data_IF_700267080514
#
_entry.id   IF_700267080514
#
_cell.length_a   1.000
_cell.length_b   1.000
_cell.length_c   1.000
_cell.angle_alpha   90.00
_cell.angle_beta   90.00
_cell.angle_gamma   90.00
#
_symmetry.space_group_name_H-M   'P 1'
#
loop_
_entity.id
_entity.type
_entity.pdbx_description
1 polymer ?
#
# COMPACT_ATOMS: atom_id res chain seq x y z
N UNK A 1 -37.22 -40.97 2.03
CA UNK A 1 -37.21 -39.86 2.89
C UNK A 1 -36.44 -38.62 2.20
N UNK A 2 -37.05 -37.28 2.20
CA UNK A 2 -37.23 -36.29 1.26
C UNK A 2 -35.23 -35.76 2.50
N UNK A 3 -34.13 -35.86 1.43
CA UNK A 3 -32.71 -35.16 2.13
C UNK A 3 -32.69 -33.64 1.10
N UNK A 4 -33.83 -33.45 0.38
CA UNK A 4 -33.70 -32.03 -0.40
C UNK A 4 -33.71 -31.00 0.61
N UNK A 5 -34.16 -30.97 2.09
CA UNK A 5 -34.05 -29.30 2.58
C UNK A 5 -32.47 -28.96 3.18
N UNK A 6 -32.12 -30.19 3.58
CA UNK A 6 -30.50 -30.09 3.76
C UNK A 6 -29.54 -29.51 2.98
N UNK A 7 -29.43 -30.35 1.58
CA UNK A 7 -28.92 -29.87 0.55
C UNK A 7 -28.93 -28.52 0.38
N UNK A 8 -30.42 -27.90 0.23
CA UNK A 8 -30.88 -26.80 -0.35
C UNK A 8 -30.22 -25.80 0.75
N UNK A 9 -30.01 -25.79 2.26
CA UNK A 9 -29.95 -25.24 2.95
C UNK A 9 -27.82 -25.15 2.82
N UNK A 10 -27.39 -25.91 2.30
CA UNK A 10 -26.11 -25.75 2.36
C UNK A 10 -25.60 -25.23 1.37
N UNK A 11 -26.47 -25.34 0.38
CA UNK A 11 -25.83 -24.49 -1.08
C UNK A 11 -26.70 -23.08 -0.50
N UNK A 12 -27.29 -22.61 0.02
CA UNK A 12 -27.83 -21.42 0.46
C UNK A 12 -26.48 -20.85 1.21
N UNK A 13 -25.86 -21.34 2.21
CA UNK A 13 -24.86 -21.53 2.92
C UNK A 13 -23.57 -21.17 1.86
N UNK A 14 -23.11 -22.04 1.37
CA UNK A 14 -22.17 -21.73 0.18
C UNK A 14 -22.90 -20.77 -0.33
N UNK A 15 -23.76 -20.24 -1.11
CA UNK A 15 -23.77 -19.38 -1.58
C UNK A 15 -23.57 -17.98 -1.02
N UNK A 16 -24.14 -18.32 0.28
CA UNK A 16 -23.77 -16.70 0.71
C UNK A 16 -22.25 -16.28 1.25
N UNK A 17 -21.79 -17.41 1.81
CA UNK A 17 -19.94 -17.45 2.15
C UNK A 17 -18.82 -17.05 0.95
N UNK A 18 -19.25 -17.21 -0.79
CA UNK A 18 -19.12 -17.12 -1.76
C UNK A 18 -19.38 -15.79 -2.30
N UNK A 19 -20.37 -15.25 -1.79
CA UNK A 19 -20.54 -13.71 -1.91
C UNK A 19 -19.77 -12.32 -2.06
N UNK A 20 -19.47 -12.07 -3.10
CA UNK A 20 -18.72 -10.84 -2.90
C UNK A 20 -18.99 -10.19 -2.00
N UNK A 21 -18.14 -9.70 -1.08
CA UNK A 21 -17.84 -8.48 -0.32
C UNK A 21 -16.81 -7.74 -0.81
N UNK A 22 -17.46 -6.40 -0.36
CA UNK A 22 -16.67 -5.41 -1.19
C UNK A 22 -15.31 -5.17 -0.35
N UNK A 23 -13.97 -5.73 -1.12
CA UNK A 23 -13.33 -5.48 -1.05
C UNK A 23 -12.96 -3.93 -0.25
N UNK A 24 -12.20 -4.21 1.22
CA UNK A 24 -11.64 -3.08 2.05
C UNK A 24 -10.34 -3.02 1.54
N UNK A 25 -9.81 -2.05 0.37
CA UNK A 25 -9.02 -2.36 -0.79
C UNK A 25 -8.15 -1.32 0.36
N UNK A 26 -7.12 -2.03 0.93
CA UNK A 26 -5.23 -0.99 1.40
C UNK A 26 -4.65 -0.11 0.82
N UNK A 27 -5.56 0.72 0.26
CA UNK A 27 -4.32 1.54 -0.13
C UNK A 27 -4.72 3.36 0.65
N UNK A 28 -3.68 3.36 1.54
CA UNK A 28 -3.50 4.39 1.74
C UNK A 28 -4.09 5.80 1.50
N UNK A 29 -3.78 5.94 -0.06
CA UNK A 29 -3.74 6.82 -1.11
C UNK A 29 -5.31 7.09 -1.90
N UNK A 30 -5.56 5.67 -1.79
CA UNK A 30 -6.65 5.27 -2.76
C UNK A 30 -8.17 6.08 -1.80
N UNK A 31 -8.14 5.74 -0.89
CA UNK A 31 -9.40 6.78 -0.07
C UNK A 31 -9.19 7.83 0.52
N UNK A 32 -8.11 8.83 -0.03
CA UNK A 32 -8.00 10.16 -0.15
C UNK A 32 -8.21 10.49 -1.14
N UNK A 33 -7.45 9.82 -2.75
CA UNK A 33 -7.75 10.27 -3.92
C UNK A 33 -9.31 9.62 -4.37
N UNK A 34 -9.85 8.82 -3.81
CA UNK A 34 -11.41 8.21 -4.06
C UNK A 34 -11.35 7.66 -5.57
N UNK A 35 -9.53 6.75 -5.86
CA UNK A 35 -9.83 6.12 -6.69
C UNK A 35 -9.21 4.70 -7.43
N UNK A 36 -9.58 4.11 -8.13
CA UNK A 36 -9.18 2.62 -8.46
C UNK A 36 -7.82 2.20 -8.40
N UNK A 37 -7.40 1.21 -8.00
CA UNK A 37 -5.58 1.02 -8.19
C UNK A 37 -4.93 1.16 -9.34
N UNK A 38 -5.88 0.63 -10.16
CA UNK A 38 -5.37 0.69 -11.73
C UNK A 38 -5.24 2.11 -12.51
N UNK A 39 -6.08 3.16 -11.36
CA UNK A 39 -5.58 4.31 -11.60
C UNK A 39 -3.97 4.80 -11.26
N UNK A 40 -3.22 4.11 -10.50
CA UNK A 40 -1.96 4.60 -9.88
C UNK A 40 -0.85 3.38 -10.44
N UNK A 41 -1.61 2.05 -10.66
CA UNK A 41 -0.55 0.67 -10.72
C UNK A 41 -0.67 0.05 -12.24
N UNK A 42 0.14 -0.31 -12.80
CA UNK A 42 0.14 -1.35 -13.73
C UNK A 42 0.08 -2.41 -13.52
N UNK A 43 1.06 -2.77 -12.41
CA UNK A 43 0.58 -4.18 -11.64
C UNK A 43 1.38 -3.93 -10.01
N UNK A 44 0.67 -4.16 -9.12
CA UNK A 44 1.52 -3.96 -7.70
C UNK A 44 2.38 -4.63 -7.50
N UNK A 45 3.65 -3.82 -7.02
CA UNK A 45 3.72 -2.61 -6.89
C UNK A 45 4.06 -1.22 -7.89
N UNK A 46 4.25 -2.03 -8.87
CA UNK A 46 4.52 -0.89 -10.21
C UNK A 46 3.83 -0.04 -10.49
N UNK A 47 3.99 1.20 -10.54
CA UNK A 47 3.65 2.70 -10.67
C UNK A 47 3.64 2.65 -12.64
N UNK A 48 2.07 3.31 -12.67
CA UNK A 48 1.74 3.82 -13.95
C UNK A 48 2.74 5.70 -14.03
N UNK A 49 2.74 6.26 -15.19
CA UNK A 49 2.26 7.71 -15.00
C UNK A 49 1.69 8.34 -14.21
N UNK A 50 0.75 8.22 -13.88
CA UNK A 50 -0.19 8.68 -13.25
C UNK A 50 0.18 8.39 -11.78
N UNK A 51 0.74 7.61 -11.46
CA UNK A 51 1.29 7.01 -9.81
C UNK A 51 2.65 7.88 -9.50
N UNK A 52 3.12 7.99 -10.86
CA UNK A 52 4.75 8.62 -10.79
C UNK A 52 4.51 10.24 -10.46
N UNK A 53 3.54 10.24 -10.86
CA UNK A 53 3.35 11.77 -10.85
C UNK A 53 2.90 11.93 -9.61
N UNK A 54 1.95 11.37 -9.20
CA UNK A 54 1.33 11.65 -8.10
C UNK A 54 2.25 11.43 -6.94
N UNK A 55 3.13 10.69 -6.85
CA UNK A 55 3.92 10.88 -5.95
C UNK A 55 5.09 11.62 -6.03
N UNK A 56 5.50 12.05 -6.89
CA UNK A 56 6.48 13.23 -7.20
C UNK A 56 6.43 14.27 -6.67
N UNK A 57 4.81 14.58 -7.24
CA UNK A 57 3.75 15.99 -6.92
C UNK A 57 3.86 15.45 -5.05
N UNK A 58 4.17 14.89 -4.39
CA UNK A 58 4.17 14.81 -3.12
C UNK A 58 3.07 14.49 -2.62
N UNK A 59 2.28 13.24 -3.41
CA UNK A 59 1.26 12.67 -2.98
C UNK A 59 -0.47 13.69 -3.40
N UNK A 60 0.35 14.53 -4.15
CA UNK A 60 -1.18 15.30 -4.92
C UNK A 60 -1.66 14.89 -5.76
N UNK A 61 -2.78 15.33 -6.35
CA UNK A 61 -3.49 15.53 -7.77
C UNK A 61 -3.39 16.75 -8.15
N UNK A 62 -2.85 15.99 -9.26
CA UNK A 62 -2.55 17.51 -10.59
C UNK A 62 -3.13 18.84 -10.23
N UNK A 63 -2.73 19.79 -10.36
CA UNK A 63 -3.53 21.04 -10.09
C UNK A 63 -4.34 21.61 -8.71
N UNK A 64 -3.64 20.67 -8.16
CA UNK A 64 -4.00 20.56 -6.63
C UNK A 64 -2.92 21.13 -5.48
N UNK A 65 -3.18 21.98 -4.37
CA UNK A 65 -2.09 22.58 -3.72
C UNK A 65 -2.79 21.54 -2.42
N UNK A 66 -1.17 21.27 -1.32
CA UNK A 66 -1.66 20.14 -0.10
C UNK A 66 -2.76 21.10 0.53
N UNK A 67 -3.04 19.90 1.10
CA UNK A 67 -3.64 20.06 2.45
C UNK A 67 -2.68 19.94 4.02
N UNK A 68 -3.64 21.48 4.78
CA UNK A 68 -3.00 20.93 5.93
C UNK A 68 -3.44 19.54 6.82
N UNK A 69 -2.61 19.34 8.11
CA UNK A 69 -2.92 17.61 8.20
C UNK A 69 -4.45 17.68 8.79
N UNK A 70 -5.08 18.51 8.86
CA UNK A 70 -6.42 18.68 9.41
C UNK A 70 -7.54 18.49 8.85
N UNK A 71 -7.06 18.58 7.53
CA UNK A 71 -8.10 18.84 6.75
C UNK A 71 -8.27 17.65 5.86
N UNK A 72 -7.04 16.62 5.80
CA UNK A 72 -6.96 15.32 5.32
C UNK A 72 -8.29 14.11 5.52
N UNK A 73 -9.13 13.56 5.24
CA UNK A 73 -10.57 13.23 5.45
C UNK A 73 -9.90 11.63 5.81
N UNK A 74 -9.03 11.27 5.48
CA UNK A 74 -8.45 9.84 5.76
C UNK A 74 -7.36 9.71 6.10
N UNK A 75 -6.50 9.36 7.27
CA UNK A 75 -4.50 9.32 7.03
C UNK A 75 -4.57 8.24 6.65
N UNK A 76 -3.57 8.55 5.39
CA UNK A 76 -3.32 7.80 4.04
C UNK A 76 -1.93 6.44 4.92
N UNK A 77 -2.02 6.19 5.92
CA UNK A 77 -1.61 4.62 6.54
C UNK A 77 -1.92 3.36 6.06
N UNK A 78 -0.75 2.75 5.20
CA UNK A 78 -1.11 1.43 4.69
C UNK A 78 -0.15 0.63 5.61
N UNK A 79 -0.93 -0.79 5.43
CA UNK A 79 0.60 -1.53 6.20
C UNK A 79 -0.20 -3.44 5.39
N UNK A 80 1.55 -3.78 4.80
CA UNK A 80 1.76 -4.69 4.19
C UNK A 80 2.48 -6.09 4.99
N UNK A 81 1.58 -7.02 5.28
CA UNK A 81 2.17 -8.33 6.03
C UNK A 81 3.13 -9.05 4.99
N UNK A 82 3.94 -9.50 4.88
CA UNK A 82 4.40 -10.50 3.82
C UNK A 82 4.91 -11.55 4.92
N UNK A 83 4.56 -12.74 3.95
CA UNK A 83 5.06 -14.29 4.90
C UNK A 83 5.94 -15.06 3.42
N UNK A 84 6.94 -15.56 4.10
CA UNK A 84 7.88 -15.95 2.88
C UNK A 84 7.87 -17.51 3.41
N UNK A 85 7.36 -18.28 2.45
CA UNK A 85 7.77 -20.20 2.95
C UNK A 85 8.48 -20.87 1.76
N UNK A 86 9.22 -21.33 2.27
CA UNK A 86 10.12 -21.87 1.51
C UNK A 86 10.30 -23.60 1.87
N UNK A 87 10.51 -24.00 0.67
CA UNK A 87 10.26 -25.34 0.58
C UNK A 87 11.83 -25.79 0.23
N UNK A 88 12.49 -26.79 1.18
CA UNK A 88 13.86 -26.83 1.20
C UNK A 88 14.16 -28.97 0.88
N UNK A 89 14.01 -29.32 -0.58
CA UNK A 89 13.99 -30.75 -0.83
C UNK A 89 15.60 -31.06 -0.74
N UNK A 90 15.61 -31.81 0.08
CA UNK A 90 16.50 -32.87 0.54
C UNK A 90 17.10 -34.01 -0.12
N UNK A 91 17.87 -34.79 -1.05
CA UNK A 91 18.02 -35.51 -1.58
C UNK A 91 18.08 -37.06 -0.85
N UNK A 92 17.59 -37.35 0.50
CA UNK A 92 17.76 -37.89 1.43
C UNK A 92 16.83 -38.39 1.59
N UNK A 93 15.31 -37.55 1.19
CA UNK A 93 14.12 -38.11 1.23
C UNK A 93 13.10 -37.26 2.65
N UNK A 94 14.29 -36.55 3.33
CA UNK A 94 13.25 -35.52 4.55
C UNK A 94 12.95 -34.16 4.15
N UNK A 95 12.45 -33.47 3.18
CA UNK A 95 11.63 -32.20 2.81
C UNK A 95 11.42 -32.11 3.77
N UNK A 96 11.64 -30.71 4.14
CA UNK A 96 11.29 -29.62 4.78
C UNK A 96 10.72 -28.39 4.61
N UNK A 97 9.26 -27.55 5.54
CA UNK A 97 8.84 -26.45 4.77
C UNK A 97 8.50 -25.48 6.19
N UNK A 98 9.20 -24.78 5.79
CA UNK A 98 9.65 -23.60 6.79
C UNK A 98 8.79 -22.32 5.85
N UNK A 99 8.75 -21.60 7.05
CA UNK A 99 8.25 -20.09 7.20
C UNK A 99 9.60 -19.43 7.46
N UNK A 100 9.92 -18.66 6.48
CA UNK A 100 11.27 -18.40 6.80
C UNK A 100 11.21 -16.80 7.42
N UNK A 101 10.36 -16.17 6.77
CA UNK A 101 10.43 -14.26 7.15
C UNK A 101 9.02 -13.89 7.79
N UNK A 102 8.48 -14.17 8.61
CA UNK A 102 7.04 -13.69 8.48
C UNK A 102 7.18 -11.84 8.92
N UNK A 103 6.60 -11.00 8.08
CA UNK A 103 7.27 -9.29 7.96
C UNK A 103 6.02 -8.80 8.05
N UNK A 104 5.67 -7.33 8.53
CA UNK A 104 4.87 -6.51 8.41
C UNK A 104 5.36 -5.23 7.89
N UNK A 105 5.42 -4.64 7.14
CA UNK A 105 5.79 -3.13 6.75
C UNK A 105 4.76 -2.23 6.59
N UNK A 106 4.71 -0.85 7.28
CA UNK A 106 3.66 0.24 7.66
C UNK A 106 4.31 1.48 6.40
N UNK A 107 3.62 1.65 5.63
CA UNK A 107 3.69 2.90 5.00
C UNK A 107 2.94 3.94 5.12
N UNK A 108 3.43 5.37 5.51
CA UNK A 108 3.05 7.11 5.20
C UNK A 108 2.95 7.70 3.81
N UNK A 109 2.04 8.35 3.39
CA UNK A 109 2.59 9.56 2.90
C UNK A 109 1.30 10.44 3.14
N UNK A 110 1.54 12.21 2.97
CA UNK A 110 0.77 12.57 2.84
C UNK A 110 1.13 14.41 2.63
N UNK A 111 0.06 15.30 2.36
CA UNK A 111 0.79 16.71 2.64
C UNK A 111 0.58 17.49 4.44
N UNK A 112 1.27 18.23 4.67
CA UNK A 112 1.58 18.59 5.94
C UNK A 112 0.98 20.26 5.80
N UNK A 113 0.64 21.03 4.72
CA UNK A 113 0.05 22.24 4.69
C UNK A 113 0.60 22.02 2.79
N UNK A 114 -0.14 23.51 2.73
CA UNK A 114 0.25 23.32 0.78
C UNK A 114 0.95 23.16 0.13
N UNK A 115 2.43 23.17 0.24
CA UNK A 115 3.64 23.14 -0.16
C UNK A 115 4.49 22.31 0.82
N UNK A 116 4.35 21.27 1.18
CA UNK A 116 4.79 20.13 2.68
C UNK A 116 4.49 19.04 2.43
N UNK A 117 5.06 18.23 2.13
CA UNK A 117 4.40 16.63 1.86
C UNK A 117 6.00 15.66 2.78
N UNK A 118 5.15 14.76 3.40
CA UNK A 118 6.42 14.04 3.89
C UNK A 118 5.85 12.58 3.43
N UNK A 119 6.36 11.21 3.52
CA UNK A 119 6.56 9.79 3.49
C UNK A 119 7.51 9.55 4.55
N UNK A 120 6.96 8.30 5.14
CA UNK A 120 7.74 7.29 5.73
C UNK A 120 7.25 5.56 5.74
N UNK A 121 8.25 4.87 6.00
CA UNK A 121 8.19 3.61 5.61
C UNK A 121 8.78 2.66 7.01
N UNK A 122 8.26 1.66 8.03
CA UNK A 122 8.93 0.97 8.44
C UNK A 122 8.40 -0.45 8.52
N UNK A 123 9.54 -1.31 8.14
CA UNK A 123 9.29 -2.72 7.81
C UNK A 123 9.85 -3.40 9.43
N UNK A 124 8.91 -4.31 9.82
CA UNK A 124 8.98 -5.01 10.92
C UNK A 124 9.35 -6.50 10.68
N UNK A 125 10.52 -7.47 10.63
CA UNK A 125 10.63 -8.94 10.50
C UNK A 125 10.87 -9.34 11.90
N UNK A 126 10.15 -10.87 12.14
CA UNK A 126 10.36 -11.18 12.77
C UNK A 126 12.14 -11.77 12.79
N UNK A 127 12.43 -11.68 13.84
CA UNK A 127 14.04 -12.33 14.27
C UNK A 127 14.99 -10.94 13.46
N UNK A 128 14.64 -10.18 12.91
CA UNK A 128 15.73 -8.69 12.86
C UNK A 128 15.24 -7.51 13.30
N UNK A 129 14.07 -7.45 13.68
CA UNK A 129 13.28 -6.17 14.39
C UNK A 129 12.85 -5.39 13.41
N UNK A 130 12.93 -3.71 13.64
CA UNK A 130 12.46 -3.03 12.67
C UNK A 130 13.54 -2.14 11.95
N UNK A 131 13.32 -2.11 10.37
CA UNK A 131 14.07 -1.47 9.88
C UNK A 131 13.52 0.12 9.36
N UNK A 132 13.77 0.89 9.15
CA UNK A 132 13.58 2.07 8.28
C UNK A 132 13.65 2.11 6.86
N UNK A 133 12.66 1.86 6.69
CA UNK A 133 12.64 2.07 4.57
C UNK A 133 12.75 3.61 3.91
N UNK A 134 12.18 4.22 3.07
CA UNK A 134 12.23 5.42 2.59
C UNK A 134 11.45 6.67 3.60
N UNK A 135 12.12 7.50 4.40
CA UNK A 135 11.54 8.11 5.01
C UNK A 135 12.51 9.77 4.58
N UNK A 136 11.52 10.50 4.30
CA UNK A 136 11.53 12.14 3.82
C UNK A 136 10.61 13.20 3.68
N UNK A 137 10.66 14.26 3.95
CA UNK A 137 9.98 15.44 3.88
C UNK A 137 10.24 16.16 2.33
N UNK A 138 9.14 16.57 1.83
CA UNK A 138 9.22 17.36 0.37
C UNK A 138 8.89 18.64 0.73
N UNK A 139 9.29 19.31 0.43
CA UNK A 139 9.09 21.09 -0.38
C UNK A 139 8.35 20.87 -1.50
N UNK A 140 7.09 21.27 -1.84
CA UNK A 140 6.42 21.24 -2.72
C UNK A 140 6.29 23.03 -3.70
N UNK A 141 6.37 22.50 -4.98
CA UNK A 141 6.12 24.31 -5.63
C UNK A 141 7.05 24.96 -5.33
N UNK A 142 8.56 25.21 -5.54
CA UNK A 142 9.20 26.10 -4.82
C UNK A 142 9.82 27.03 -6.24
N UNK A 143 9.45 26.55 -7.21
CA UNK A 143 9.04 27.24 -8.65
C UNK A 143 8.42 26.97 -9.65
N UNK A 144 7.51 27.95 -9.87
CA UNK A 144 6.69 27.29 -10.08
C UNK A 144 5.55 26.19 -10.10
N UNK A 145 3.88 25.82 -10.83
CA UNK A 145 2.83 25.18 -10.23
C UNK A 145 3.02 23.97 -10.45
N UNK A 146 2.14 22.99 -10.00
CA UNK A 146 2.23 21.23 -10.59
C UNK A 146 3.92 20.70 -10.33
N UNK A 147 4.59 20.71 -9.40
CA UNK A 147 5.25 20.19 -9.41
C UNK A 147 6.89 20.54 -9.79
N UNK A 148 7.14 21.50 -10.78
CA UNK A 148 7.96 22.31 -11.81
C UNK A 148 9.21 21.80 -10.67
N UNK A 149 9.48 22.35 -9.97
CA UNK A 149 10.40 22.32 -9.24
C UNK A 149 10.04 21.76 -7.47
N UNK A 150 10.70 20.87 -6.99
CA UNK A 150 10.50 19.99 -5.74
C UNK A 150 12.00 19.90 -4.96
N UNK A 151 11.26 20.00 -3.73
CA UNK A 151 12.98 19.91 -3.32
C UNK A 151 12.64 18.35 -2.23
N UNK A 152 13.11 17.88 -1.99
CA UNK A 152 13.26 16.37 -1.44
C UNK A 152 14.32 15.98 -0.45
N UNK A 153 14.31 15.57 1.34
CA UNK A 153 15.29 15.96 2.14
C UNK A 153 15.10 14.28 2.63
N UNK A 154 15.93 13.72 2.84
CA UNK A 154 15.76 12.47 3.60
C UNK A 154 16.29 10.88 3.28
N UNK A 155 16.27 9.82 3.56
CA UNK A 155 16.50 8.71 3.13
C UNK A 155 15.43 8.43 2.21
N UNK A 156 15.99 7.95 0.54
CA UNK A 156 14.94 7.44 -0.12
C UNK A 156 15.80 7.23 -1.22
N UNK A 157 15.03 6.05 -2.42
CA UNK A 157 15.56 5.39 -3.61
C UNK A 157 15.55 6.37 -4.53
N UNK A 158 16.11 6.77 -5.35
CA UNK A 158 15.68 7.08 -6.47
C UNK A 158 14.65 6.90 -7.36
N UNK A 159 13.70 7.46 -7.69
CA UNK A 159 12.75 8.09 -8.72
C UNK A 159 13.15 7.46 -10.23
N UNK A 160 13.21 6.33 -10.60
CA UNK A 160 13.78 6.06 -11.84
C UNK A 160 12.59 5.31 -12.74
#
# INVERSE_FOLDING_TARGET
>A
MRTIPKLALLALVTAAWLAPRPAQAIPAFARQVKQKCTYCHVAFPKLNEFGLTFKTNGYRLPGTKGKDVWEIPAWPVAAVAEIEGVWDDHRDGNDTFTIAQPGVEVFWGTTFGPKISAFGEIKVERGQGADLGPVFVQFDDLAGENGLLNLKVGVYDLDF
#
